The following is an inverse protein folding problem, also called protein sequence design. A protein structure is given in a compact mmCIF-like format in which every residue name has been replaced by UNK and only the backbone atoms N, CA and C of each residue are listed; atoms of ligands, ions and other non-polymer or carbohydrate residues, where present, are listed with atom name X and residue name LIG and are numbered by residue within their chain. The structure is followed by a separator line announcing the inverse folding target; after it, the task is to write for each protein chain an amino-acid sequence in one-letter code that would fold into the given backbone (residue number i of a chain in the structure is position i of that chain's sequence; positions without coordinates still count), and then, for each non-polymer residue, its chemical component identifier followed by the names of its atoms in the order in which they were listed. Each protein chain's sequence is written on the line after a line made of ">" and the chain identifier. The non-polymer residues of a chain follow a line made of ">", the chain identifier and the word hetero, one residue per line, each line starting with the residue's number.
data_IF_949165233421
#
_entry.id   IF_949165233421
#
_cell.length_a   1.000
_cell.length_b   1.000
_cell.length_c   1.000
_cell.angle_alpha   90.00
_cell.angle_beta   90.00
_cell.angle_gamma   90.00
#
_symmetry.space_group_name_H-M   'P 1'
#
loop_
_entity.id
_entity.type
_entity.pdbx_description
1 polymer ?
#
# COMPACT_ATOMS: atom_id res chain seq x y z
N UNK A 1 42.25 19.09 23.72
CA UNK A 1 40.89 19.76 24.10
C UNK A 1 40.23 19.32 22.94
N UNK A 2 39.35 18.09 22.61
CA UNK A 2 38.67 17.95 21.77
C UNK A 2 37.40 18.69 21.43
N UNK A 3 37.08 19.26 20.16
CA UNK A 3 36.20 19.81 19.52
C UNK A 3 35.38 18.70 18.65
N UNK A 4 33.69 18.17 18.92
CA UNK A 4 33.52 17.32 18.25
C UNK A 4 32.92 17.72 16.43
N UNK A 5 32.84 16.84 15.80
CA UNK A 5 32.90 16.34 14.54
C UNK A 5 31.21 15.87 14.96
N UNK A 6 30.30 17.35 14.90
CA UNK A 6 28.79 17.18 15.09
C UNK A 6 28.58 17.39 13.12
N UNK A 7 28.18 16.17 12.46
CA UNK A 7 28.11 16.15 11.29
C UNK A 7 26.81 16.43 11.93
N UNK A 8 25.47 17.02 10.76
CA UNK A 8 24.46 17.41 10.61
C UNK A 8 23.42 15.58 10.68
N UNK A 9 22.31 15.30 11.22
CA UNK A 9 21.62 14.08 11.62
C UNK A 9 21.32 14.26 10.18
N UNK A 10 21.68 13.14 9.40
CA UNK A 10 21.26 12.48 8.02
C UNK A 10 19.99 12.79 8.15
N UNK A 11 19.31 13.12 7.51
CA UNK A 11 18.05 13.36 7.22
C UNK A 11 17.41 12.38 7.16
N UNK A 12 16.49 11.21 7.68
CA UNK A 12 16.46 9.78 7.47
C UNK A 12 16.16 9.49 6.32
N UNK A 13 17.23 9.24 5.36
CA UNK A 13 16.97 8.60 4.09
C UNK A 13 15.53 8.44 3.57
N UNK A 14 14.89 9.00 2.80
CA UNK A 14 13.64 8.42 2.49
C UNK A 14 13.30 7.35 2.12
N UNK A 15 12.60 6.68 3.37
CA UNK A 15 12.56 4.72 2.92
C UNK A 15 11.90 4.76 1.68
N UNK A 16 12.85 4.39 0.11
CA UNK A 16 11.44 4.64 -0.63
C UNK A 16 11.25 2.69 -0.62
N UNK A 17 10.72 2.69 0.07
CA UNK A 17 9.66 1.96 0.19
C UNK A 17 8.75 1.81 -0.51
N UNK A 18 8.97 0.93 -1.78
CA UNK A 18 7.77 1.07 -3.01
C UNK A 18 6.05 0.49 -2.28
N UNK A 19 5.50 2.11 -2.37
CA UNK A 19 4.24 1.62 -1.85
C UNK A 19 3.12 1.56 -3.06
N UNK A 20 2.25 0.80 -3.42
CA UNK A 20 1.09 1.03 -4.85
C UNK A 20 0.01 0.88 -3.90
N UNK A 21 -1.23 2.21 -3.98
CA UNK A 21 -2.72 2.36 -3.50
C UNK A 21 -3.16 1.59 -5.05
N UNK A 22 -4.17 0.65 -4.54
CA UNK A 22 -4.90 -0.01 -5.22
C UNK A 22 -6.33 0.53 -5.14
N UNK A 23 -7.39 0.79 -6.15
CA UNK A 23 -8.76 1.58 -5.69
C UNK A 23 -9.43 0.13 -6.84
N UNK A 24 -10.29 -0.33 -5.90
CA UNK A 24 -10.93 -1.08 -6.32
C UNK A 24 -12.78 -1.46 -5.51
N UNK A 25 -13.62 -1.89 -6.47
CA UNK A 25 -15.12 -1.77 -6.44
C UNK A 25 -15.91 -3.48 -6.13
N UNK A 26 -16.64 -3.70 -5.29
CA UNK A 26 -17.03 -4.76 -5.57
C UNK A 26 -18.71 -4.65 -4.36
N UNK A 27 -18.88 -5.67 -4.00
CA UNK A 27 -20.10 -5.98 -3.42
C UNK A 27 -19.90 -6.40 -2.27
N UNK A 28 -18.97 -6.99 -2.23
CA UNK A 28 -18.44 -7.99 -0.93
C UNK A 28 -16.89 -7.93 -0.34
N UNK A 29 -16.30 -8.11 0.61
CA UNK A 29 -15.03 -7.95 1.29
C UNK A 29 -13.84 -8.91 0.40
N UNK A 30 -14.64 -10.32 0.64
CA UNK A 30 -13.80 -11.10 -0.29
C UNK A 30 -13.51 -10.96 -2.02
N UNK A 31 -14.38 -9.67 -2.61
CA UNK A 31 -14.41 -9.80 -4.06
C UNK A 31 -13.30 -8.73 -3.85
N UNK A 32 -13.54 -7.52 -3.05
CA UNK A 32 -12.72 -6.48 -3.18
C UNK A 32 -11.15 -7.00 -2.85
N UNK A 33 -10.81 -7.53 -2.03
CA UNK A 33 -9.22 -8.21 -1.34
C UNK A 33 -9.17 -9.10 -2.47
N UNK A 34 -10.03 -10.14 -3.56
CA UNK A 34 -9.63 -10.62 -4.66
C UNK A 34 -9.31 -9.16 -5.63
N UNK A 35 -9.26 -8.93 -5.91
CA UNK A 35 -9.37 -7.59 -6.73
C UNK A 35 -8.14 -7.05 -6.62
N UNK A 36 -8.00 -6.64 -4.93
CA UNK A 36 -7.00 -5.47 -4.60
C UNK A 36 -5.53 -6.22 -5.18
N UNK A 37 -5.84 -7.67 -4.54
CA UNK A 37 -4.64 -8.45 -4.41
C UNK A 37 -4.27 -9.19 -6.24
N UNK A 38 -5.04 -9.30 -7.00
CA UNK A 38 -5.16 -9.16 -8.62
C UNK A 38 -3.90 -7.84 -9.36
N UNK A 39 -4.78 -6.64 -8.67
CA UNK A 39 -3.98 -5.98 -9.45
C UNK A 39 -2.69 -5.13 -9.02
N UNK A 40 -2.70 -5.98 -7.51
CA UNK A 40 -1.52 -5.57 -7.01
C UNK A 40 -0.50 -6.11 -7.19
N UNK A 41 -0.42 -7.46 -7.43
CA UNK A 41 0.11 -8.68 -8.46
C UNK A 41 0.87 -8.29 -9.57
N UNK A 42 -0.53 -7.31 -10.40
CA UNK A 42 0.11 -6.49 -11.61
C UNK A 42 1.19 -5.66 -11.16
N UNK A 43 1.50 -5.05 -10.31
CA UNK A 43 2.49 -4.04 -10.38
C UNK A 43 3.42 -4.44 -9.36
N UNK A 44 3.36 -5.35 -9.11
CA UNK A 44 4.71 -5.62 -8.22
C UNK A 44 4.92 -7.71 -8.46
N UNK A 45 4.53 -8.00 -9.59
CA UNK A 45 4.98 -9.66 -9.73
C UNK A 45 4.03 -10.30 -8.93
N UNK A 46 3.90 -11.62 -9.73
CA UNK A 46 3.39 -12.68 -8.55
C UNK A 46 3.65 -13.11 -7.95
N UNK A 47 5.21 -13.07 -7.52
CA UNK A 47 6.20 -13.42 -7.23
C UNK A 47 6.61 -13.09 -5.85
N UNK A 48 5.72 -11.45 -5.57
CA UNK A 48 6.14 -10.12 -5.02
C UNK A 48 5.74 -10.71 -3.66
N UNK A 49 6.30 -10.29 -2.25
CA UNK A 49 5.59 -10.98 -0.93
C UNK A 49 5.51 -9.51 -0.63
N UNK A 50 4.18 -9.01 -0.33
CA UNK A 50 3.20 -8.10 -0.18
C UNK A 50 2.76 -7.94 1.33
N UNK A 51 2.99 -6.55 1.78
CA UNK A 51 2.46 -5.89 3.16
C UNK A 51 1.10 -5.55 3.37
N UNK A 52 0.18 -5.37 3.07
CA UNK A 52 -0.63 -4.47 3.58
C UNK A 52 -0.59 -3.62 4.64
N UNK A 53 -0.30 -2.14 4.40
CA UNK A 53 -0.32 -1.46 4.99
C UNK A 53 -1.26 -0.22 5.63
N UNK A 54 -2.47 -0.29 4.28
CA UNK A 54 -3.72 0.27 5.02
C UNK A 54 -4.83 -0.08 3.88
N UNK A 55 -5.72 -0.20 4.50
CA UNK A 55 -7.43 -0.95 4.14
C UNK A 55 -8.54 -0.35 4.37
N UNK A 56 -9.33 0.86 3.58
CA UNK A 56 -9.98 1.80 3.66
C UNK A 56 -11.24 0.97 2.83
N UNK A 57 -12.55 1.16 3.33
CA UNK A 57 -13.76 0.81 2.44
C UNK A 57 -14.38 2.09 2.63
N UNK A 58 -15.53 2.49 1.66
CA UNK A 58 -16.67 3.24 1.57
C UNK A 58 -17.61 2.72 0.94
N UNK A 59 -19.01 2.95 1.48
CA UNK A 59 -20.05 2.95 0.27
C UNK A 59 -20.26 3.65 -1.21
N UNK A 60 -20.47 3.02 -2.19
CA UNK A 60 -20.17 3.55 -3.44
C UNK A 60 -21.71 4.32 -3.43
N UNK A 61 -21.37 6.26 -3.23
CA UNK A 61 -22.66 6.63 -3.59
C UNK A 61 -23.13 6.93 -4.83
N UNK A 62 -22.85 6.02 -5.70
CA UNK A 62 -23.27 5.99 -6.94
C UNK A 62 -23.92 4.88 -7.37
N UNK A 63 -23.87 4.08 -6.41
CA UNK A 63 -24.35 2.20 -6.57
C UNK A 63 -24.93 1.63 -5.48
N UNK A 64 -25.99 1.56 -4.89
CA UNK A 64 -26.59 0.89 -3.57
C UNK A 64 -25.57 -0.78 -3.60
N UNK A 65 -25.20 -0.85 -2.59
CA UNK A 65 -24.94 -1.64 -1.98
C UNK A 65 -23.16 -2.28 -3.14
N UNK A 66 -23.01 -1.42 -3.06
CA UNK A 66 -21.34 -1.33 -4.11
C UNK A 66 -20.53 -0.44 -2.43
N UNK A 67 -19.34 -0.92 -2.64
CA UNK A 67 -18.46 -0.28 -1.88
C UNK A 67 -16.76 0.01 -2.27
N UNK A 68 -16.35 1.13 -2.50
CA UNK A 68 -15.15 1.38 -2.93
C UNK A 68 -14.31 0.90 -1.86
N UNK A 69 -13.26 0.22 -2.20
CA UNK A 69 -11.96 0.20 -0.92
C UNK A 69 -10.97 0.44 -1.79
N UNK A 70 -10.09 1.41 -1.18
CA UNK A 70 -8.47 2.09 -1.32
C UNK A 70 -7.48 0.74 -0.56
N UNK A 71 -6.70 0.25 -1.06
CA UNK A 71 -5.79 -0.75 -0.14
C UNK A 71 -4.24 -0.57 -0.89
N UNK A 72 -3.51 0.33 0.87
CA UNK A 72 -1.98 0.27 0.38
C UNK A 72 -1.51 -0.82 0.45
N UNK A 73 -0.53 -0.99 -0.56
CA UNK A 73 0.07 -2.52 -0.94
C UNK A 73 2.01 -1.84 -0.67
N UNK A 74 2.59 -2.39 0.07
CA UNK A 74 4.31 -2.07 0.38
C UNK A 74 4.78 -3.35 -0.30
N UNK A 75 5.67 -3.70 -1.02
CA UNK A 75 6.67 -4.55 -1.26
C UNK A 75 7.55 -4.69 -0.01
N UNK A 76 7.87 -6.50 0.80
CA UNK A 76 8.81 -6.21 1.06
C UNK A 76 10.41 -6.82 0.51
N UNK A 77 11.31 -6.14 0.47
CA UNK A 77 12.53 -6.73 0.00
C UNK A 77 12.68 -8.11 0.89
N UNK A 78 13.09 -9.35 -0.03
CA UNK A 78 13.13 -10.28 0.34
C UNK A 78 14.79 -10.56 0.76
#
# INVERSE_FOLDING_TARGET
>A
MNHAEGGPPNPAAPDFTFQHSVHVIGFSPDELRRRALHEAARFFGDDAELHVVSAESEPDPEYDGRYKATVVFRQVEL
#
